data_IF_070763341879
#
_entry.id   IF_070763341879
#
_cell.length_a   1.000
_cell.length_b   1.000
_cell.length_c   1.000
_cell.angle_alpha   90.00
_cell.angle_beta   90.00
_cell.angle_gamma   90.00
#
_symmetry.space_group_name_H-M   'P 1'
#
loop_
_entity.id
_entity.type
_entity.pdbx_description
1 polymer ?
#
# COMPACT_ATOMS: atom_id res chain seq x y z
N UNK A 1 6.89 5.23 -34.88
CA UNK A 1 7.67 6.64 -35.00
C UNK A 1 9.08 6.69 -36.04
N UNK A 2 9.46 7.18 -36.77
CA UNK A 2 10.37 7.39 -37.42
C UNK A 2 11.39 8.22 -36.36
N UNK A 3 12.88 7.37 -36.43
CA UNK A 3 14.34 7.91 -35.65
C UNK A 3 14.33 9.75 -35.84
N UNK A 4 14.46 9.89 -36.78
CA UNK A 4 13.87 11.27 -37.57
C UNK A 4 13.26 12.53 -36.77
N UNK A 5 11.90 12.04 -36.17
CA UNK A 5 11.39 13.01 -35.24
C UNK A 5 11.19 12.84 -34.39
N UNK A 6 11.75 11.95 -33.12
CA UNK A 6 12.77 11.45 -31.93
C UNK A 6 14.15 12.70 -31.74
N UNK A 7 14.80 13.06 -33.22
CA UNK A 7 16.20 13.27 -33.10
C UNK A 7 15.44 14.92 -33.51
N UNK A 8 14.27 15.49 -34.08
CA UNK A 8 14.14 16.60 -34.04
C UNK A 8 13.61 17.44 -32.90
N UNK A 9 12.74 16.65 -32.24
CA UNK A 9 12.44 17.19 -30.85
C UNK A 9 13.64 17.30 -29.66
N UNK A 10 14.61 16.31 -29.98
CA UNK A 10 15.65 16.35 -28.97
C UNK A 10 16.26 17.87 -29.41
N UNK A 11 16.08 18.52 -30.53
CA UNK A 11 17.09 19.26 -30.96
C UNK A 11 16.58 20.90 -30.52
N UNK A 12 15.51 21.10 -30.41
CA UNK A 12 14.60 21.88 -30.03
C UNK A 12 14.64 22.35 -28.50
N UNK A 13 15.16 21.32 -27.83
CA UNK A 13 15.12 21.80 -26.06
C UNK A 13 16.46 21.79 -26.00
N UNK A 14 17.39 22.71 -25.67
CA UNK A 14 18.96 22.83 -25.88
C UNK A 14 19.15 23.12 -24.36
N UNK A 15 18.13 22.78 -23.34
CA UNK A 15 18.23 23.12 -21.56
C UNK A 15 18.05 22.18 -20.67
N UNK A 16 17.60 21.21 -20.88
CA UNK A 16 17.14 19.69 -19.99
C UNK A 16 18.27 18.90 -19.98
N UNK A 17 18.66 18.62 -18.81
CA UNK A 17 19.23 17.67 -18.77
C UNK A 17 18.98 15.95 -18.80
N UNK A 18 19.46 14.97 -19.43
CA UNK A 18 18.85 13.65 -19.96
C UNK A 18 17.77 13.07 -19.02
N UNK A 19 18.76 13.11 -17.52
CA UNK A 19 17.80 12.66 -16.19
C UNK A 19 16.28 13.24 -16.19
N UNK A 20 16.33 14.80 -16.91
CA UNK A 20 14.72 15.63 -16.14
C UNK A 20 13.84 14.78 -17.59
N UNK A 21 14.47 14.90 -18.48
CA UNK A 21 13.77 14.30 -19.63
C UNK A 21 12.90 12.65 -19.13
N UNK A 22 13.83 12.06 -18.79
CA UNK A 22 14.18 10.84 -18.42
C UNK A 22 12.39 10.83 -16.88
N UNK A 23 12.94 11.85 -16.42
CA UNK A 23 11.73 12.03 -15.17
C UNK A 23 10.60 12.55 -15.81
N UNK A 24 10.53 13.64 -16.88
CA UNK A 24 9.26 14.14 -17.46
C UNK A 24 8.75 13.04 -18.14
N UNK A 25 9.42 11.95 -18.85
CA UNK A 25 8.36 11.23 -19.76
C UNK A 25 7.93 10.04 -18.67
N UNK A 26 8.87 9.91 -17.87
CA UNK A 26 8.20 8.49 -16.52
C UNK A 26 6.99 9.19 -15.73
N UNK A 27 7.13 10.46 -15.71
CA UNK A 27 5.96 10.86 -14.85
C UNK A 27 4.73 11.00 -15.72
N UNK A 28 4.89 11.33 -17.35
CA UNK A 28 4.19 11.14 -17.89
C UNK A 28 3.52 10.05 -18.21
N UNK A 29 3.77 9.45 -18.60
CA UNK A 29 3.13 7.60 -18.81
C UNK A 29 2.58 7.26 -17.47
N UNK A 30 3.26 7.24 -15.96
CA UNK A 30 2.40 7.11 -14.97
C UNK A 30 0.77 8.21 -14.50
N UNK A 31 1.00 9.19 -15.08
CA UNK A 31 -0.29 10.00 -15.43
C UNK A 31 -1.26 9.43 -16.50
N UNK A 32 -0.86 9.28 -17.77
CA UNK A 32 -1.42 8.62 -18.18
C UNK A 32 -1.78 7.06 -17.92
N UNK A 33 -1.57 6.36 -17.32
CA UNK A 33 -1.76 5.30 -16.37
C UNK A 33 -2.59 5.58 -15.44
N UNK A 34 -2.60 6.45 -14.77
CA UNK A 34 -3.14 6.60 -13.58
C UNK A 34 -4.55 7.34 -14.00
N UNK A 35 -5.24 8.05 -15.00
CA UNK A 35 -6.08 8.19 -15.77
C UNK A 35 -6.63 7.06 -16.11
N UNK A 36 -6.16 6.47 -17.68
CA UNK A 36 -6.75 5.37 -17.52
C UNK A 36 -7.41 4.26 -16.96
N UNK A 37 -7.04 4.25 -15.47
CA UNK A 37 -7.48 3.21 -14.44
C UNK A 37 -9.38 3.81 -13.90
N UNK A 38 -9.33 4.89 -14.44
CA UNK A 38 -10.46 5.56 -14.19
C UNK A 38 -11.34 5.46 -12.92
N UNK A 39 -10.49 6.03 -11.88
CA UNK A 39 -10.82 6.36 -10.86
C UNK A 39 -10.81 4.68 -10.20
N UNK A 40 -10.40 3.49 -10.62
CA UNK A 40 -10.09 2.09 -10.06
C UNK A 40 -8.54 1.86 -9.44
N UNK A 41 -8.32 2.95 -8.80
CA UNK A 41 -6.65 2.56 -8.04
C UNK A 41 -6.99 1.54 -7.15
N UNK A 42 -7.78 1.01 -6.23
CA UNK A 42 -7.96 -0.15 -5.51
C UNK A 42 -7.89 -1.24 -5.81
N UNK A 43 -8.66 -1.29 -6.87
CA UNK A 43 -8.60 -2.41 -7.87
C UNK A 43 -7.27 -3.02 -8.41
N UNK A 44 -6.64 -2.09 -9.10
CA UNK A 44 -5.42 -2.16 -9.50
C UNK A 44 -4.43 -3.00 -8.89
N UNK A 45 -4.12 -1.92 -7.66
CA UNK A 45 -3.06 -2.46 -6.52
C UNK A 45 -3.54 -3.28 -5.93
N UNK A 46 -4.64 -4.21 -5.81
CA UNK A 46 -5.05 -5.18 -5.02
C UNK A 46 -4.70 -6.07 -6.05
N UNK A 47 -4.75 -6.10 -7.41
CA UNK A 47 -4.49 -6.78 -8.45
C UNK A 47 -3.06 -7.19 -8.48
N UNK A 48 -2.48 -6.36 -8.20
CA UNK A 48 -0.74 -6.46 -8.83
C UNK A 48 -0.36 -6.17 -7.30
N UNK A 49 -1.00 -6.43 -6.36
CA UNK A 49 -0.42 -7.28 -4.77
C UNK A 49 -0.55 -8.41 -4.74
N UNK A 50 -1.94 -9.05 -5.12
CA UNK A 50 -2.22 -10.26 -4.40
C UNK A 50 -1.73 -10.97 -5.89
N UNK A 51 -1.66 -10.50 -7.26
CA UNK A 51 -1.42 -11.43 -8.52
C UNK A 51 -3.14 -11.97 -8.75
N UNK A 52 -3.84 -11.93 -8.51
CA UNK A 52 -5.02 -12.71 -8.55
C UNK A 52 -6.18 -11.55 -8.74
N UNK A 53 -6.91 -12.35 -9.87
CA UNK A 53 -8.17 -11.87 -10.22
C UNK A 53 -9.83 -11.54 -9.64
N UNK A 54 -9.58 -10.69 -8.98
CA UNK A 54 -10.97 -10.70 -7.73
C UNK A 54 -12.14 -11.16 -8.86
N UNK A 55 -13.25 -12.25 -8.06
CA UNK A 55 -14.42 -12.45 -8.82
C UNK A 55 -15.52 -11.55 -8.30
N UNK A 56 -15.47 -10.77 -7.61
CA UNK A 56 -16.80 -9.45 -6.77
C UNK A 56 -15.87 -8.14 -6.99
N UNK A 57 -17.13 -7.44 -6.55
CA UNK A 57 -16.96 -5.64 -7.27
C UNK A 57 -16.41 -5.03 -5.33
N UNK A 58 -14.90 -4.69 -5.31
CA UNK A 58 -14.37 -4.18 -4.42
C UNK A 58 -15.43 -3.29 -3.86
N UNK A 59 -15.70 -1.89 -4.97
CA UNK A 59 -16.58 -0.83 -4.45
C UNK A 59 -17.96 -1.24 -4.44
N UNK A 60 -18.68 -2.27 -5.11
CA UNK A 60 -19.93 -2.77 -4.13
C UNK A 60 -19.72 -3.18 -3.01
N UNK A 61 -19.05 -3.75 -2.37
CA UNK A 61 -18.42 -4.43 -1.09
C UNK A 61 -18.00 -2.95 -0.04
N UNK A 62 -17.15 -2.39 -0.20
CA UNK A 62 -16.45 -1.29 0.75
C UNK A 62 -18.04 -0.09 0.70
N UNK A 63 -18.09 -0.11 -0.23
CA UNK A 63 -19.38 1.48 -0.29
C UNK A 63 -18.70 2.63 0.33
N UNK A 64 -19.54 3.35 0.20
CA UNK A 64 -19.54 5.15 -0.14
C UNK A 64 -18.19 5.95 0.85
N UNK A 65 -18.01 4.99 2.30
CA UNK A 65 -17.12 6.24 2.92
C UNK A 65 -15.45 4.97 2.50
N UNK A 66 -15.53 3.77 2.26
CA UNK A 66 -14.63 3.15 3.05
C UNK A 66 -13.32 2.76 1.76
N UNK A 67 -14.61 3.05 0.31
CA UNK A 67 -14.03 2.50 -0.87
C UNK A 67 -13.06 4.48 -1.24
N UNK A 68 -13.92 5.20 -1.18
CA UNK A 68 -13.36 6.54 -1.50
C UNK A 68 -11.79 6.87 -0.46
N UNK A 69 -12.14 6.49 0.62
CA UNK A 69 -10.63 6.26 1.59
C UNK A 69 -10.04 5.58 0.84
N UNK A 70 -10.15 4.28 0.93
CA UNK A 70 -9.16 3.34 0.14
C UNK A 70 -8.41 3.71 -1.17
N UNK A 71 -9.74 4.01 -2.27
CA UNK A 71 -9.09 4.72 -3.16
C UNK A 71 -8.06 5.29 -3.24
N UNK A 72 -8.20 6.25 -2.74
CA UNK A 72 -7.49 7.82 -2.73
C UNK A 72 -5.79 7.61 -1.93
N UNK A 73 -6.00 6.56 -0.94
CA UNK A 73 -4.36 5.82 -0.65
C UNK A 73 -3.98 4.82 -1.30
N UNK A 74 -5.01 4.45 -2.73
CA UNK A 74 -4.31 3.38 -2.98
C UNK A 74 -3.60 4.42 -4.60
N UNK A 75 -4.17 5.45 -4.93
CA UNK A 75 -3.46 6.40 -6.04
C UNK A 75 -2.40 6.86 -5.17
N UNK A 76 -2.26 6.96 -4.06
CA UNK A 76 -0.88 7.52 -3.35
C UNK A 76 0.18 6.64 -3.44
N UNK A 77 -0.29 4.99 -3.47
CA UNK A 77 0.63 4.17 -3.51
C UNK A 77 1.50 4.09 -5.05
N UNK A 78 0.37 4.29 -5.96
CA UNK A 78 0.43 4.57 -7.04
C UNK A 78 1.17 5.26 -7.82
N UNK A 79 1.20 6.88 -7.49
CA UNK A 79 1.98 7.80 -7.56
C UNK A 79 3.45 7.44 -7.19
N UNK A 80 4.10 6.54 -5.81
CA UNK A 80 5.08 6.24 -5.45
C UNK A 80 5.71 5.15 -6.30
N UNK A 81 4.97 4.21 -7.22
CA UNK A 81 5.23 3.20 -7.46
C UNK A 81 3.95 2.03 -8.08
N UNK A 82 4.26 2.35 -9.22
CA UNK A 82 2.88 2.06 -10.46
C UNK A 82 2.53 0.06 -9.84
N UNK A 83 4.03 -0.41 -9.40
CA UNK A 83 4.13 -2.14 -9.62
C UNK A 83 4.45 -2.38 -8.11
N UNK A 84 3.96 -3.31 -7.42
CA UNK A 84 4.67 -3.55 -5.90
C UNK A 84 6.14 -4.22 -6.60
N UNK A 85 6.77 -4.73 -7.76
CA UNK A 85 7.82 -5.09 -8.33
C UNK A 85 8.92 -4.17 -8.27
N UNK A 86 8.40 -2.94 -8.70
CA UNK A 86 9.21 -2.18 -8.97
C UNK A 86 9.68 -0.90 -7.90
N UNK A 87 8.95 -1.12 -6.36
CA UNK A 87 9.38 -0.39 -5.32
C UNK A 87 10.83 -0.99 -4.58
N UNK A 88 11.83 -0.01 -4.75
CA UNK A 88 13.03 0.24 -4.54
C UNK A 88 13.35 1.04 -3.15
N UNK A 89 14.62 0.67 -2.64
CA UNK A 89 14.97 1.58 -1.56
C UNK A 89 14.03 2.57 -0.42
N UNK A 90 14.08 4.01 -0.54
CA UNK A 90 13.50 4.66 0.32
C UNK A 90 11.98 4.60 -0.05
N UNK A 91 11.34 4.43 -1.29
CA UNK A 91 10.35 4.78 -1.64
C UNK A 91 9.09 3.75 -0.83
N UNK A 92 9.48 2.69 -0.53
CA UNK A 92 8.76 1.19 0.59
C UNK A 92 8.37 2.39 1.88
N UNK A 93 9.11 3.37 2.15
CA UNK A 93 8.24 3.84 3.17
C UNK A 93 6.70 4.97 3.22
N UNK A 94 7.13 5.79 2.29
CA UNK A 94 5.51 6.38 1.33
C UNK A 94 4.54 5.47 1.32
N UNK A 95 5.21 4.75 0.49
CA UNK A 95 4.03 3.48 0.01
C UNK A 95 3.37 2.20 0.76
N UNK A 96 4.30 2.45 1.91
CA UNK A 96 3.87 0.96 3.24
C UNK A 96 2.48 2.34 3.90
N UNK A 97 3.32 3.47 4.20
CA UNK A 97 2.20 4.22 5.03
C UNK A 97 0.57 4.51 4.26
N UNK A 98 0.69 4.42 2.99
CA UNK A 98 -0.44 4.98 2.06
C UNK A 98 -0.97 3.95 2.03
N UNK A 99 -0.44 2.12 1.66
CA UNK A 99 -0.99 1.06 1.49
C UNK A 99 -1.75 0.74 3.20
N UNK A 100 -0.89 0.43 4.21
CA UNK A 100 -1.60 0.38 5.22
C UNK A 100 -2.93 1.15 5.59
N UNK A 101 -2.97 2.59 4.83
CA UNK A 101 -4.09 2.89 5.27
C UNK A 101 -5.31 2.76 4.13
N UNK A 102 -4.77 2.46 2.69
CA UNK A 102 -6.16 1.82 2.01
C UNK A 102 -6.33 0.24 2.89
N UNK A 103 -5.88 -0.61 3.03
CA UNK A 103 -6.30 -1.76 3.63
C UNK A 103 -7.01 -2.17 5.35
N UNK A 104 -6.53 -0.64 5.79
CA UNK A 104 -6.89 -0.47 7.32
C UNK A 104 -8.37 -0.39 7.35
N UNK A 105 -8.98 0.49 5.78
CA UNK A 105 -10.39 0.75 5.91
C UNK A 105 -11.36 -0.36 5.11
N UNK A 106 -10.63 -1.27 5.02
CA UNK A 106 -10.67 -2.96 4.21
C UNK A 106 -11.34 -3.59 5.71
N UNK A 107 -10.32 -3.42 6.19
CA UNK A 107 -10.36 -3.77 7.83
C UNK A 107 -11.74 -3.96 8.62
N UNK A 108 -11.68 -2.26 8.96
CA UNK A 108 -12.39 -1.40 9.29
C UNK A 108 -13.77 -1.86 8.99
N UNK A 109 -14.02 -1.92 7.44
CA UNK A 109 -15.75 -2.53 7.22
C UNK A 109 -15.76 -3.83 7.48
N UNK A 110 -15.24 -4.80 7.11
CA UNK A 110 -15.44 -5.99 7.36
C UNK A 110 -15.32 -6.34 8.84
N UNK A 111 -14.75 -5.59 9.83
CA UNK A 111 -15.00 -5.35 11.70
C UNK A 111 -16.36 -4.98 11.77
N UNK A 112 -16.65 -3.75 11.47
CA UNK A 112 -17.61 -2.89 12.12
C UNK A 112 -19.43 -2.93 11.02
N UNK A 113 -18.85 -3.07 10.19
CA UNK A 113 -20.21 -3.41 9.19
C UNK A 113 -20.18 -5.14 9.06
N UNK A 114 -19.41 -5.47 8.49
CA UNK A 114 -19.94 -7.30 8.06
C UNK A 114 -20.31 -8.21 9.39
N UNK A 115 -19.34 -7.71 10.68
CA UNK A 115 -19.50 -8.66 12.05
C UNK A 115 -20.33 -7.44 12.72
N UNK A 116 -20.54 -7.10 12.62
CA UNK A 116 -21.42 -5.83 13.14
C UNK A 116 -20.88 -5.18 14.77
N UNK A 117 -19.20 -4.98 14.98
CA UNK A 117 -18.33 -5.67 16.29
C UNK A 117 -18.40 -4.36 16.23
N UNK A 118 -18.03 -4.15 17.66
CA UNK A 118 -17.17 -2.93 18.09
C UNK A 118 -15.64 -2.64 18.20
N UNK A 119 -15.19 -2.09 17.68
CA UNK A 119 -13.12 -1.79 18.25
C UNK A 119 -13.19 -1.20 19.74
N UNK A 120 -12.50 -2.48 20.74
CA UNK A 120 -11.85 -1.65 21.85
C UNK A 120 -10.91 -0.55 21.62
N UNK A 121 -11.48 0.60 22.21
CA UNK A 121 -10.67 1.66 21.93
C UNK A 121 -9.13 2.35 23.06
N UNK A 122 -8.12 2.24 23.12
CA UNK A 122 -7.64 2.06 24.14
C UNK A 122 -7.15 3.79 24.47
N UNK A 123 -7.74 5.27 23.79
CA UNK A 123 -7.60 6.46 23.67
C UNK A 123 -8.80 6.77 23.50
N UNK A 124 -9.11 8.05 23.57
CA UNK A 124 -9.78 8.97 22.95
C UNK A 124 -9.41 9.20 21.30
N UNK A 125 -9.66 8.29 20.71
CA UNK A 125 -9.74 7.89 19.02
C UNK A 125 -9.87 6.17 19.10
N UNK A 126 -9.72 5.82 17.84
CA UNK A 126 -9.46 4.65 17.33
C UNK A 126 -8.20 4.82 16.18
N UNK A 127 -7.13 3.81 17.25
CA UNK A 127 -5.83 3.72 16.66
C UNK A 127 -5.61 2.49 15.82
N UNK A 128 -4.60 2.46 14.70
CA UNK A 128 -4.80 1.44 13.44
C UNK A 128 -4.01 0.17 14.11
N UNK A 129 -3.54 0.75 15.73
CA UNK A 129 -3.04 -0.96 16.77
C UNK A 129 -4.11 -1.29 17.14
N UNK A 130 -5.27 -0.59 17.52
CA UNK A 130 -6.75 -0.86 18.46
C UNK A 130 -7.50 -2.15 17.43
N UNK A 131 -7.52 -1.90 15.64
CA UNK A 131 -8.02 -2.66 15.31
C UNK A 131 -7.24 -3.87 14.54
N UNK A 132 -5.89 -4.40 14.98
CA UNK A 132 -5.27 -5.15 14.77
C UNK A 132 -5.25 -5.94 16.12
N UNK A 133 -5.28 -5.29 17.34
CA UNK A 133 -5.82 -6.07 18.50
C UNK A 133 -6.72 -7.09 18.39
N UNK A 134 -7.88 -6.23 17.91
CA UNK A 134 -9.11 -6.99 18.01
C UNK A 134 -9.03 -8.34 17.19
N UNK A 135 -8.89 -7.83 16.09
CA UNK A 135 -8.62 -8.96 15.03
C UNK A 135 -7.51 -10.29 15.72
N UNK A 136 -6.49 -10.27 16.15
CA UNK A 136 -5.77 -10.90 16.92
C UNK A 136 -6.44 -11.68 18.27
N UNK A 137 -7.43 -10.80 18.83
CA UNK A 137 -8.20 -11.51 19.66
C UNK A 137 -9.44 -12.68 19.60
N UNK A 138 -9.47 -12.50 18.25
CA UNK A 138 -11.06 -13.50 17.91
C UNK A 138 -10.05 -14.70 17.30
N UNK A 139 -8.70 -15.13 17.54
CA UNK A 139 -8.07 -16.53 17.07
C UNK A 139 -8.44 -17.20 15.28
N UNK A 140 -7.47 -17.87 15.31
CA UNK A 140 -8.42 -18.28 13.75
C UNK A 140 -7.66 -17.27 12.63
N UNK A 141 -8.09 -17.48 11.19
CA UNK A 141 -7.32 -16.44 10.27
C UNK A 141 -7.66 -15.30 10.62
N UNK A 142 -8.70 -14.36 11.34
CA UNK A 142 -8.54 -13.03 11.43
C UNK A 142 -6.91 -12.64 12.42
N UNK A 143 -6.63 -13.76 13.31
CA UNK A 143 -5.57 -13.36 14.46
C UNK A 143 -4.38 -13.04 13.18
N UNK A 144 -3.83 -14.13 12.57
CA UNK A 144 -2.95 -14.06 11.29
C UNK A 144 -3.05 -12.93 10.71
N UNK A 145 -4.37 -12.16 9.95
CA UNK A 145 -4.49 -11.49 9.43
C UNK A 145 -4.12 -9.79 9.97
N UNK A 146 -4.83 -9.71 11.59
CA UNK A 146 -4.09 -8.81 12.73
C UNK A 146 -2.67 -8.84 12.76
N UNK A 147 -2.09 -10.18 13.29
CA UNK A 147 -0.93 -10.09 13.18
C UNK A 147 0.35 -9.59 12.41
N UNK A 148 -0.24 -9.99 11.03
CA UNK A 148 0.26 -9.57 9.82
C UNK A 148 0.69 -7.93 9.85
N UNK A 149 -1.08 -7.42 10.00
CA UNK A 149 -0.36 -6.07 10.01
C UNK A 149 0.22 -5.35 11.15
N UNK A 150 -0.11 -5.87 12.09
CA UNK A 150 0.85 -5.58 13.37
C UNK A 150 2.61 -5.57 12.65
N UNK A 151 2.85 -7.00 12.10
CA UNK A 151 4.54 -6.64 11.37
C UNK A 151 4.41 -5.81 10.58
N UNK A 152 3.68 -5.14 9.89
CA UNK A 152 3.83 -4.55 8.42
C UNK A 152 4.06 -2.60 9.35
N UNK A 153 3.20 -2.58 10.50
CA UNK A 153 3.41 -1.72 11.27
C UNK A 153 4.49 -1.59 12.45
N UNK A 154 4.66 -2.60 12.44
CA UNK A 154 6.22 -1.90 13.04
C UNK A 154 7.14 -2.37 12.51
N UNK A 155 7.58 -2.50 10.94
CA UNK A 155 8.86 -2.30 10.54
C UNK A 155 8.36 -1.03 9.66
N UNK A 156 6.95 -0.49 9.34
CA UNK A 156 7.02 0.86 9.25
C UNK A 156 7.45 1.54 9.75
N UNK A 157 7.14 1.65 11.30
CA UNK A 157 7.72 2.56 12.66
C UNK A 157 9.58 2.11 12.46
N UNK A 158 10.06 1.16 12.03
CA UNK A 158 11.24 1.18 12.04
C UNK A 158 11.90 2.33 10.60
N UNK A 159 11.46 2.61 9.97
CA UNK A 159 11.63 3.33 8.68
C UNK A 159 11.28 5.20 9.07
N UNK A 160 10.20 5.00 10.30
CA UNK A 160 9.96 6.03 10.42
C UNK A 160 10.68 7.02 11.72
N UNK A 161 11.22 6.32 12.58
CA UNK A 161 12.13 6.67 13.18
C UNK A 161 13.66 6.67 12.89
N UNK A 162 14.26 8.21 13.50
CA UNK A 162 15.70 8.33 13.26
C UNK A 162 16.77 7.24 14.35
N UNK A 163 16.53 5.97 13.79
CA UNK A 163 17.30 5.03 14.75
C UNK A 163 18.98 5.99 14.58
N UNK A 164 19.36 6.69 15.98
CA UNK A 164 20.74 7.23 16.31
C UNK A 164 21.84 5.84 16.76
N UNK A 165 22.67 5.90 16.39
CA UNK A 165 23.68 5.47 16.93
C UNK A 165 25.09 6.03 17.46
N UNK A 166 25.62 5.78 18.44
CA UNK A 166 26.52 6.74 18.97
C UNK A 166 27.79 6.08 18.11
N UNK A 167 28.67 7.51 18.02
CA UNK A 167 29.80 7.19 16.80
C UNK A 167 30.76 8.59 17.51
N UNK A 168 31.79 8.12 18.30
CA UNK A 168 32.46 9.18 18.70
C UNK A 168 31.91 9.78 19.59
N UNK A 169 30.93 9.40 20.60
CA UNK A 169 29.91 10.66 21.61
C UNK A 169 28.98 11.02 20.62
N UNK A 170 28.71 11.41 19.36
CA UNK A 170 27.87 11.74 18.61
C UNK A 170 26.99 11.09 17.82
N UNK A 171 25.61 11.62 18.54
CA UNK A 171 24.24 10.48 17.92
C UNK A 171 24.05 11.01 16.25
N UNK A 172 24.31 10.04 15.18
CA UNK A 172 23.83 10.08 13.84
C UNK A 172 23.05 8.99 13.47
N UNK A 173 22.64 9.60 12.72
CA UNK A 173 21.47 9.01 11.92
C UNK A 173 21.76 7.71 11.54
N UNK A 174 21.04 6.58 12.29
CA UNK A 174 21.78 5.10 11.28
C UNK A 174 20.70 5.08 10.00
N UNK A 175 22.07 4.91 8.84
CA UNK A 175 20.79 5.02 7.55
C UNK A 175 20.70 2.99 7.49
N UNK A 176 19.24 3.14 6.46
CA UNK A 176 18.52 1.66 6.23
C UNK A 176 19.46 2.08 5.38
N UNK A 177 20.19 0.30 4.70
CA UNK A 177 20.60 0.52 3.12
C UNK A 177 19.43 -0.63 2.68
N UNK A 178 19.97 -0.32 1.39
CA UNK A 178 19.23 -0.13 0.24
C UNK A 178 18.34 -1.62 0.02
N UNK A 179 19.48 -3.01 0.51
CA UNK A 179 19.15 -4.04 0.33
C UNK A 179 18.43 -4.55 1.67
N UNK A 180 18.32 -3.47 3.24
CA UNK A 180 17.50 -3.99 3.82
C UNK A 180 16.04 -3.40 3.55
N UNK A 181 15.74 -2.05 3.17
CA UNK A 181 14.90 -1.90 2.32
C UNK A 181 14.30 -2.77 1.61
N UNK A 182 14.77 -3.47 0.20
CA UNK A 182 14.46 -4.37 -0.38
C UNK A 182 14.17 -5.64 0.74
N UNK A 183 14.27 -6.04 1.00
CA UNK A 183 14.59 -7.30 2.58
C UNK A 183 13.31 -6.86 3.26
N UNK A 184 12.70 -5.69 3.11
CA UNK A 184 11.90 -5.69 4.28
C UNK A 184 10.50 -5.07 3.32
N UNK A 185 10.76 -4.42 2.19
CA UNK A 185 9.56 -4.57 0.66
C UNK A 185 9.12 -6.15 0.99
N UNK A 186 9.77 -6.78 0.67
CA UNK A 186 9.64 -8.40 0.29
C UNK A 186 8.30 -9.32 1.75
N UNK A 187 8.95 -8.70 2.73
CA UNK A 187 8.20 -9.04 3.66
C UNK A 187 7.00 -8.32 4.16
N UNK A 188 7.14 -7.21 3.78
CA UNK A 188 5.52 -6.41 3.90
C UNK A 188 4.37 -6.36 2.28
N UNK A 189 5.15 -7.01 1.38
CA UNK A 189 4.29 -7.08 0.07
C UNK A 189 3.59 -8.48 0.51
N UNK A 190 4.78 -9.49 0.89
CA UNK A 190 4.64 -10.87 1.65
C UNK A 190 3.17 -10.83 2.47
N UNK A 191 3.32 -10.27 3.34
CA UNK A 191 2.25 -10.17 4.69
C UNK A 191 0.76 -9.20 3.95
N UNK A 192 1.09 -8.36 3.32
CA UNK A 192 -0.01 -7.24 2.55
C UNK A 192 -0.79 -8.64 1.97
N UNK A 193 -0.58 -9.53 0.96
CA UNK A 193 -0.86 -10.21 -0.29
C UNK A 193 -1.59 -11.42 0.48
N UNK A 194 -0.88 -11.58 1.60
CA UNK A 194 -1.49 -13.14 3.08
C UNK A 194 -2.60 -12.61 3.20
N UNK A 195 -2.55 -11.15 3.96
CA UNK A 195 -3.92 -10.79 4.27
C UNK A 195 -4.88 -10.46 4.38
N UNK A 196 -4.39 -9.48 2.68
CA UNK A 196 -5.32 -9.16 1.80
C UNK A 196 -6.30 -11.13 1.16
N UNK A 197 -5.71 -11.71 0.79
CA UNK A 197 -6.50 -13.02 0.52
C UNK A 197 -7.22 -13.63 1.38
N UNK A 198 -6.62 -14.11 2.89
CA UNK A 198 -6.94 -14.68 4.08
C UNK A 198 -8.88 -13.73 4.16
N UNK A 199 -8.84 -12.17 3.97
CA UNK A 199 -9.38 -11.33 4.83
C UNK A 199 -10.78 -11.41 3.38
N UNK A 200 -10.39 -11.90 2.09
CA UNK A 200 -11.40 -11.89 1.09
C UNK A 200 -12.39 -13.47 0.91
N UNK A 201 -11.48 -14.67 1.37
CA UNK A 201 -11.62 -15.54 1.83
C UNK A 201 -12.73 -15.76 3.06
N UNK A 202 -12.44 -15.05 3.67
CA UNK A 202 -13.62 -14.44 4.91
C UNK A 202 -14.97 -13.91 4.81
N UNK A 203 -14.76 -13.12 3.73
CA UNK A 203 -15.73 -12.69 2.69
C UNK A 203 -16.45 -13.11 2.13
N UNK A 204 -16.20 -14.27 1.49
CA UNK A 204 -16.68 -14.81 0.39
C UNK A 204 -17.58 -16.27 1.06
N UNK A 205 -16.38 -16.58 2.47
CA UNK A 205 -17.22 -17.22 3.60
C UNK A 205 -18.71 -17.07 4.06
N UNK A 206 -18.44 -15.85 4.31
CA UNK A 206 -19.78 -14.95 4.91
C UNK A 206 -20.81 -14.69 3.93
N UNK A 207 -20.43 -14.56 3.07
CA UNK A 207 -21.63 -14.48 1.71
C UNK A 207 -22.37 -15.77 1.55
N UNK A 208 -21.88 -17.02 1.27
CA UNK A 208 -22.30 -18.34 0.83
C UNK A 208 -23.21 -18.61 2.39
N UNK A 209 -22.77 -18.05 3.40
CA UNK A 209 -23.95 -18.34 4.70
C UNK A 209 -25.40 -17.52 4.75
N UNK A 210 -24.83 -16.33 4.52
CA UNK A 210 -25.87 -15.56 3.78
C UNK A 210 -27.17 -15.68 2.79
N UNK A 211 -26.76 -16.40 1.50
CA UNK A 211 -27.61 -17.24 0.67
C UNK A 211 -28.02 -18.40 0.96
#
# INVERSE_FOLDING_TARGET
MKFTELRNTMQTFSGASTPDYQLAYIATEVKDLLNGLNNQFVEFLTKDITDTELQWDIKQWLGAPYYQASNENAKDCLEQCISVKHIWGRRIKSWTDSALKCYDNFLLKYIQIDQKETIFKTHSGLKETDVYKHLISKGGIEQEIGQNFTNIYQLRSAFQHIQTEEKDGIRIPKRISNSQCNKSRDLIIHWLRTSVLSLFALVEAQKQKMN
#
